data_IF_612728995601
#
_entry.id   IF_612728995601
#
_cell.length_a   1.000
_cell.length_b   1.000
_cell.length_c   1.000
_cell.angle_alpha   90.00
_cell.angle_beta   90.00
_cell.angle_gamma   90.00
#
_symmetry.space_group_name_H-M   'P 1'
#
loop_
_entity.id
_entity.type
_entity.pdbx_description
1 polymer ?
#
# COMPACT_ATOMS: atom_id res chain seq x y z
N UNK A 1 -6.79 -11.58 15.30
CA UNK A 1 -5.51 -10.93 14.96
C UNK A 1 -5.17 -10.99 13.56
N UNK A 2 -5.41 -11.37 12.33
CA UNK A 2 -5.71 -11.49 11.08
C UNK A 2 -5.65 -9.76 10.85
N UNK A 3 -6.42 -9.06 11.21
CA UNK A 3 -6.88 -7.42 10.76
C UNK A 3 -5.11 -6.70 11.12
N UNK A 4 -4.86 -7.06 11.92
CA UNK A 4 -3.50 -6.60 12.17
C UNK A 4 -2.21 -6.54 11.12
N UNK A 5 -2.09 -7.52 10.64
CA UNK A 5 -1.19 -8.23 9.65
C UNK A 5 -1.41 -8.22 8.64
N UNK A 6 -2.55 -8.01 8.31
CA UNK A 6 -2.82 -7.19 6.52
C UNK A 6 -2.61 -5.76 6.70
N UNK A 7 -2.98 -5.36 8.07
CA UNK A 7 -2.43 -3.37 7.76
C UNK A 7 -0.88 -3.55 7.71
N UNK A 8 -0.26 -4.56 8.57
CA UNK A 8 1.28 -4.56 8.69
C UNK A 8 1.88 -4.52 7.41
N UNK A 9 1.36 -5.71 6.60
CA UNK A 9 1.63 -6.33 5.23
C UNK A 9 1.72 -4.88 4.06
N UNK A 10 0.48 -4.55 4.25
CA UNK A 10 0.09 -3.18 3.28
C UNK A 10 0.83 -2.12 3.98
N UNK A 11 1.78 -1.86 4.94
CA UNK A 11 2.24 -0.51 5.33
C UNK A 11 3.44 -0.84 4.87
N UNK A 12 4.01 -2.35 4.61
CA UNK A 12 5.24 -2.59 4.39
C UNK A 12 5.43 -2.24 2.53
N UNK A 13 4.81 -3.01 2.08
CA UNK A 13 4.30 -2.79 0.64
C UNK A 13 3.83 -0.98 0.34
N UNK A 14 3.73 0.00 0.76
CA UNK A 14 3.96 1.08 0.55
C UNK A 14 5.02 1.48 0.57
N UNK A 15 5.61 1.49 1.70
CA UNK A 15 7.22 1.77 1.95
C UNK A 15 8.01 1.03 0.88
N UNK A 16 7.89 -0.28 0.61
CA UNK A 16 8.75 -0.92 -0.77
C UNK A 16 8.20 -0.58 -1.95
N UNK A 17 7.29 0.28 -2.66
CA UNK A 17 6.81 1.14 -3.43
C UNK A 17 6.90 2.58 -3.56
N UNK A 18 6.69 3.28 -2.20
CA UNK A 18 7.72 4.63 -2.30
C UNK A 18 9.11 4.88 -2.48
N UNK A 19 9.95 3.51 -1.64
CA UNK A 19 11.45 4.08 -1.94
C UNK A 19 12.19 3.45 -2.94
N UNK A 20 11.75 2.12 -3.38
CA UNK A 20 12.09 1.25 -4.59
C UNK A 20 12.46 2.15 -5.73
N UNK A 21 11.64 2.96 -6.65
CA UNK A 21 11.43 3.63 -7.30
C UNK A 21 13.16 5.02 -7.03
N UNK A 22 12.99 6.28 -6.16
CA UNK A 22 13.66 6.84 -6.15
C UNK A 22 14.91 6.04 -5.67
N UNK A 23 15.47 5.16 -4.72
CA UNK A 23 16.67 4.97 -4.72
C UNK A 23 17.61 3.86 -6.12
N UNK A 24 16.50 3.17 -6.92
CA UNK A 24 17.17 3.09 -7.94
C UNK A 24 17.64 4.25 -8.94
N UNK A 25 17.12 5.10 -8.96
CA UNK A 25 18.01 6.31 -9.64
C UNK A 25 18.62 6.85 -9.12
N UNK A 26 18.58 6.76 -7.60
CA UNK A 26 19.62 7.79 -7.45
C UNK A 26 20.67 6.91 -7.14
N UNK A 27 20.74 5.47 -7.11
CA UNK A 27 21.84 4.97 -7.71
C UNK A 27 22.32 5.00 -9.19
N UNK A 28 22.11 5.74 -9.95
CA UNK A 28 22.31 5.68 -11.23
C UNK A 28 21.86 3.97 -12.34
N UNK A 29 20.92 3.03 -11.91
CA UNK A 29 20.81 2.12 -11.82
C UNK A 29 19.23 2.43 -12.96
N UNK A 30 18.91 3.28 -12.91
CA UNK A 30 17.48 3.57 -13.52
C UNK A 30 17.44 5.16 -14.11
N UNK A 31 16.82 5.12 -15.49
CA UNK A 31 16.66 6.37 -16.46
C UNK A 31 15.92 7.22 -15.37
N UNK A 32 15.61 8.45 -15.44
CA UNK A 32 14.48 9.50 -15.40
C UNK A 32 13.00 9.04 -15.87
N UNK A 33 13.30 8.69 -16.92
CA UNK A 33 12.03 8.41 -17.71
C UNK A 33 11.61 7.35 -17.37
N UNK A 34 12.27 5.81 -16.79
CA UNK A 34 11.96 4.94 -16.77
C UNK A 34 11.34 4.94 -15.04
N UNK A 35 11.86 5.84 -14.15
CA UNK A 35 11.71 5.92 -12.77
C UNK A 35 10.37 6.72 -12.95
N UNK A 36 9.82 7.14 -13.59
CA UNK A 36 8.60 8.04 -13.75
C UNK A 36 7.54 6.89 -14.09
N UNK A 37 7.75 6.26 -15.30
CA UNK A 37 6.84 4.97 -15.71
C UNK A 37 6.34 4.33 -14.54
N UNK A 38 7.61 3.93 -13.63
CA UNK A 38 7.23 2.71 -12.42
C UNK A 38 6.71 3.55 -11.50
N UNK A 39 7.27 4.69 -11.38
CA UNK A 39 6.13 5.27 -10.01
C UNK A 39 4.76 5.57 -10.57
N UNK A 40 4.80 5.79 -11.67
CA UNK A 40 3.15 5.72 -12.31
C UNK A 40 2.19 4.33 -11.70
N UNK A 41 3.20 3.19 -12.76
CA UNK A 41 2.58 1.81 -12.33
C UNK A 41 2.39 1.49 -10.96
N UNK A 42 3.45 2.02 -10.04
CA UNK A 42 3.01 1.55 -8.56
C UNK A 42 2.13 2.18 -8.11
N UNK A 43 1.84 3.71 -8.21
CA UNK A 43 0.69 4.49 -8.15
C UNK A 43 -0.99 3.64 -8.27
N UNK A 44 -0.92 3.63 -9.91
CA UNK A 44 -2.19 2.81 -10.46
C UNK A 44 -2.49 1.29 -9.40
N UNK A 45 -0.94 0.67 -8.91
CA UNK A 45 -1.58 -0.70 -8.68
C UNK A 45 -1.64 -0.24 -7.17
N UNK A 46 -1.26 0.65 -6.61
CA UNK A 46 -1.42 1.46 -5.32
C UNK A 46 -2.62 1.67 -5.26
N UNK A 47 -3.45 2.33 -5.74
CA UNK A 47 -4.44 2.96 -6.26
C UNK A 47 -5.56 1.88 -6.09
N UNK A 48 -5.28 0.22 -6.70
CA UNK A 48 -6.57 -0.73 -6.46
C UNK A 48 -6.15 -1.03 -5.92
N UNK A 49 -5.72 -1.40 -4.94
CA UNK A 49 -4.93 -2.61 -4.09
C UNK A 49 -5.54 -1.98 -2.88
N UNK A 50 -5.38 -1.34 -2.85
CA UNK A 50 -5.40 0.06 -1.45
C UNK A 50 -6.86 0.09 -0.90
N UNK A 51 -7.92 -0.29 -1.73
CA UNK A 51 -9.42 0.19 -1.37
C UNK A 51 -9.62 -1.59 -0.48
N UNK A 52 -8.89 -2.37 -1.39
CA UNK A 52 -9.28 -4.07 -0.95
C UNK A 52 -9.19 -4.07 0.33
N UNK A 53 -8.03 -3.47 1.09
CA UNK A 53 -7.72 -3.99 2.57
C UNK A 53 -7.99 -2.64 3.31
N UNK A 54 -8.48 -1.25 3.21
CA UNK A 54 -8.92 -0.23 3.59
C UNK A 54 -10.57 -0.39 3.98
N UNK A 55 -11.21 -1.14 3.31
CA UNK A 55 -12.67 -1.13 3.29
C UNK A 55 -13.53 -1.84 3.77
N UNK A 56 -13.17 -2.58 5.30
CA UNK A 56 -13.79 -3.18 6.04
C UNK A 56 -14.18 -2.83 7.76
N UNK A 57 -15.22 -2.22 7.91
CA UNK A 57 -15.68 -1.81 9.22
C UNK A 57 -15.69 -3.58 10.27
N UNK A 58 -15.40 -3.98 11.42
CA UNK A 58 -15.79 -5.23 11.71
C UNK A 58 -17.27 -5.00 12.19
N UNK A 59 -18.40 -5.85 11.73
CA UNK A 59 -19.42 -5.80 12.33
C UNK A 59 -19.55 -6.12 13.76
N UNK A 60 -18.75 -6.19 14.90
CA UNK A 60 -18.91 -6.63 15.91
C UNK A 60 -18.93 -5.24 17.01
N UNK A 61 -19.06 -3.74 16.49
CA UNK A 61 -19.46 -3.42 17.43
C UNK A 61 -20.78 -2.70 18.09
N UNK A 62 -21.55 -3.35 17.02
CA UNK A 62 -22.96 -2.98 17.08
C UNK A 62 -23.79 -3.80 18.16
N UNK A 63 -23.54 -5.25 18.76
CA UNK A 63 -24.25 -5.83 19.16
C UNK A 63 -23.97 -5.84 20.87
N UNK A 64 -22.57 -4.73 21.39
CA UNK A 64 -22.73 -3.92 22.67
C UNK A 64 -23.51 -2.91 23.17
N UNK A 65 -24.22 -2.56 22.48
CA UNK A 65 -24.71 -1.20 23.08
C UNK A 65 -25.95 -1.58 23.03
N UNK A 66 -26.86 -2.94 23.11
CA UNK A 66 -28.06 -3.30 22.88
C UNK A 66 -28.39 -4.11 24.14
N UNK A 67 -27.53 -4.43 24.91
CA UNK A 67 -27.50 -5.82 26.08
C UNK A 67 -27.25 -5.44 27.57
#
# INVERSE_FOLDING_TARGET
MLSRRILQVASWLSLAALIGPPTAFLAGRMELDAMKIWMLVATVTWFIVTPLWMGREKPHDAASEAA
#
